data_IF_151166681438
#
_entry.id   IF_151166681438
#
_cell.length_a   1.000
_cell.length_b   1.000
_cell.length_c   1.000
_cell.angle_alpha   90.00
_cell.angle_beta   90.00
_cell.angle_gamma   90.00
#
_symmetry.space_group_name_H-M   'P 1'
#
loop_
_entity.id
_entity.type
_entity.pdbx_description
1 polymer ?
#
# COMPACT_ATOMS: atom_id res chain seq x y z
N UNK A 1 -83.11 -1.78 25.99
CA UNK A 1 -84.10 -2.92 26.91
C UNK A 1 -83.84 -3.97 26.43
N UNK A 2 -82.69 -4.86 26.71
CA UNK A 2 -82.38 -6.48 26.28
C UNK A 2 -82.08 -7.25 27.42
N UNK A 3 -82.13 -8.12 27.23
CA UNK A 3 -82.56 -9.18 29.28
C UNK A 3 -81.51 -9.81 29.45
N UNK A 4 -81.01 -10.42 30.59
CA UNK A 4 -80.29 -10.64 31.65
C UNK A 4 -80.55 -12.53 31.30
N UNK A 5 -79.06 -12.71 31.05
CA UNK A 5 -79.26 -13.95 31.35
C UNK A 5 -79.04 -14.26 32.42
N UNK A 6 -79.61 -15.31 33.38
CA UNK A 6 -79.47 -15.97 34.45
C UNK A 6 -78.63 -17.20 34.10
N UNK A 7 -77.14 -17.77 34.47
CA UNK A 7 -76.71 -18.71 34.91
C UNK A 7 -76.65 -19.46 36.23
N UNK A 8 -77.72 -20.42 36.82
CA UNK A 8 -77.23 -21.42 37.34
C UNK A 8 -76.37 -21.05 38.80
N UNK A 9 -77.02 -21.24 39.92
CA UNK A 9 -77.10 -22.01 41.16
C UNK A 9 -75.92 -22.61 41.66
N UNK A 10 -74.38 -21.93 41.31
CA UNK A 10 -74.03 -21.97 43.20
C UNK A 10 -73.47 -20.77 43.87
N UNK A 11 -73.64 -20.91 44.81
CA UNK A 11 -72.98 -19.53 46.01
C UNK A 11 -71.59 -20.04 46.32
N UNK A 12 -70.95 -19.42 45.24
CA UNK A 12 -69.55 -19.68 45.89
C UNK A 12 -69.38 -18.22 47.07
N UNK A 13 -68.76 -18.81 48.40
CA UNK A 13 -68.48 -17.85 48.99
C UNK A 13 -67.46 -16.99 48.85
N UNK A 14 -67.34 -15.58 49.08
CA UNK A 14 -65.81 -14.63 48.66
C UNK A 14 -64.52 -15.52 49.10
N UNK A 15 -64.17 -16.15 50.02
CA UNK A 15 -63.70 -16.62 50.90
C UNK A 15 -63.29 -17.78 49.86
N UNK A 16 -64.04 -18.84 49.28
CA UNK A 16 -63.76 -19.80 48.13
C UNK A 16 -63.19 -18.84 46.35
N UNK A 17 -63.65 -18.34 46.54
CA UNK A 17 -63.27 -17.30 45.25
C UNK A 17 -61.26 -16.85 45.59
N UNK A 18 -61.60 -16.27 46.82
CA UNK A 18 -60.28 -15.93 47.16
C UNK A 18 -58.92 -16.69 46.69
N UNK A 19 -59.39 -17.80 47.50
CA UNK A 19 -58.62 -19.41 47.45
C UNK A 19 -58.39 -19.73 46.27
N UNK A 20 -59.22 -20.08 45.28
CA UNK A 20 -59.09 -20.21 43.81
C UNK A 20 -58.51 -19.17 43.29
N UNK A 21 -58.40 -17.96 43.36
CA UNK A 21 -57.55 -16.89 42.68
C UNK A 21 -56.18 -17.03 43.19
N UNK A 22 -56.15 -17.04 44.39
CA UNK A 22 -54.85 -17.14 44.80
C UNK A 22 -53.95 -18.56 44.71
N UNK A 23 -54.72 -19.34 44.34
CA UNK A 23 -54.12 -21.00 43.99
C UNK A 23 -54.37 -20.91 42.56
N UNK A 24 -54.61 -20.04 41.96
CA UNK A 24 -54.84 -20.30 40.08
C UNK A 24 -53.23 -19.59 39.97
N UNK A 25 -53.19 -17.93 40.72
CA UNK A 25 -51.66 -17.03 40.76
C UNK A 25 -50.69 -18.14 41.00
N UNK A 26 -50.75 -18.58 41.95
CA UNK A 26 -49.41 -19.57 42.44
C UNK A 26 -48.92 -20.13 41.56
N UNK A 27 -49.95 -20.89 40.84
CA UNK A 27 -49.60 -22.08 39.93
C UNK A 27 -49.03 -21.60 38.72
N UNK A 28 -49.88 -20.30 37.98
CA UNK A 28 -49.09 -19.42 37.11
C UNK A 28 -47.79 -18.95 37.38
N UNK A 29 -47.75 -18.14 38.32
CA UNK A 29 -46.50 -17.84 38.74
C UNK A 29 -45.23 -18.99 38.77
N UNK A 30 -45.63 -20.31 39.21
CA UNK A 30 -44.59 -21.25 39.66
C UNK A 30 -44.26 -21.89 38.16
N UNK A 31 -45.49 -22.14 36.81
CA UNK A 31 -45.41 -22.22 35.64
C UNK A 31 -44.38 -20.93 34.81
N UNK A 32 -44.76 -19.78 34.93
CA UNK A 32 -43.26 -19.04 34.21
C UNK A 32 -42.92 -18.93 35.00
N UNK A 33 -41.99 -18.93 36.28
CA UNK A 33 -40.29 -19.45 36.85
C UNK A 33 -40.09 -21.04 36.73
N UNK A 34 -40.74 -21.80 36.07
CA UNK A 34 -40.03 -23.34 35.37
C UNK A 34 -40.39 -22.99 34.01
N UNK A 35 -40.59 -21.90 33.08
CA UNK A 35 -40.67 -22.29 31.68
C UNK A 35 -39.07 -21.83 31.47
N UNK A 36 -38.14 -22.56 30.86
CA UNK A 36 -36.63 -22.90 30.64
C UNK A 36 -36.06 -20.96 29.84
N UNK A 37 -35.92 -20.14 30.45
CA UNK A 37 -35.50 -19.32 29.90
C UNK A 37 -34.77 -19.23 29.16
N UNK A 38 -35.49 -19.07 27.81
CA UNK A 38 -35.04 -19.09 26.21
C UNK A 38 -33.91 -17.75 26.62
N UNK A 39 -32.31 -18.52 26.52
CA UNK A 39 -31.23 -17.31 26.10
C UNK A 39 -31.61 -17.09 24.45
N UNK A 40 -32.09 -15.84 24.77
CA UNK A 40 -31.62 -15.17 22.99
C UNK A 40 -30.34 -15.53 22.91
N UNK A 41 -29.90 -16.55 22.01
CA UNK A 41 -28.77 -16.61 21.34
C UNK A 41 -29.36 -15.91 20.26
N UNK A 42 -29.03 -14.34 20.68
CA UNK A 42 -29.05 -13.29 19.83
C UNK A 42 -28.21 -14.05 18.37
N UNK A 43 -28.81 -15.14 17.72
CA UNK A 43 -27.96 -15.59 16.35
C UNK A 43 -27.51 -14.04 15.62
N UNK A 44 -26.02 -13.30 16.04
CA UNK A 44 -25.68 -12.77 15.64
C UNK A 44 -25.06 -13.21 14.46
N UNK A 45 -25.97 -13.25 13.37
CA UNK A 45 -25.73 -13.21 12.07
C UNK A 45 -24.16 -13.32 11.88
N UNK A 46 -23.48 -14.05 11.11
CA UNK A 46 -22.23 -14.02 11.01
C UNK A 46 -21.59 -12.82 10.77
N UNK A 47 -20.90 -12.02 11.65
CA UNK A 47 -20.30 -10.79 11.27
C UNK A 47 -20.01 -10.74 9.91
N UNK A 48 -20.88 -10.09 9.38
CA UNK A 48 -20.11 -9.57 7.98
C UNK A 48 -18.74 -9.07 7.78
N UNK A 49 -18.17 -10.19 7.61
CA UNK A 49 -16.84 -10.49 7.16
C UNK A 49 -16.29 -9.57 7.77
N UNK A 50 -15.94 -8.94 8.97
CA UNK A 50 -15.55 -7.29 8.97
C UNK A 50 -13.84 -7.15 8.05
N UNK A 51 -14.64 -6.36 6.66
CA UNK A 51 -13.59 -6.38 5.79
C UNK A 51 -12.40 -5.48 6.42
N UNK A 52 -11.15 -6.52 6.24
CA UNK A 52 -10.53 -6.16 6.63
C UNK A 52 -9.48 -4.97 5.82
N UNK A 53 -9.17 -3.89 6.43
CA UNK A 53 -8.90 -3.06 5.56
C UNK A 53 -7.62 -3.38 4.33
N UNK A 54 -7.62 -3.40 3.11
CA UNK A 54 -6.42 -3.68 2.50
C UNK A 54 -5.21 -2.65 2.90
N UNK A 55 -4.02 -3.42 3.08
CA UNK A 55 -2.67 -3.58 4.12
C UNK A 55 -1.82 -2.65 2.60
N UNK A 56 -1.18 -1.47 2.57
CA UNK A 56 -0.46 -0.79 1.91
C UNK A 56 1.06 -0.67 2.85
N UNK A 57 2.01 -1.53 1.67
CA UNK A 57 3.31 -1.40 1.97
C UNK A 57 3.89 -0.29 0.99
N UNK A 58 4.40 1.10 1.69
CA UNK A 58 5.17 1.85 0.94
C UNK A 58 6.40 1.38 0.98
N UNK A 59 6.75 1.55 -0.20
CA UNK A 59 8.27 0.96 -0.56
C UNK A 59 9.60 2.16 -1.24
N UNK A 60 10.03 2.70 -0.59
CA UNK A 60 10.98 4.07 -0.51
C UNK A 60 12.55 3.60 -0.74
N UNK A 61 12.89 3.33 -2.40
CA UNK A 61 14.11 3.19 -2.87
C UNK A 61 14.79 4.41 -2.22
N UNK A 62 16.01 4.00 -1.93
CA UNK A 62 16.43 4.84 -0.98
C UNK A 62 18.34 4.93 -0.71
N UNK A 63 18.80 5.86 -1.15
CA UNK A 63 20.81 6.10 -0.94
C UNK A 63 20.78 7.47 -0.25
N UNK A 64 21.25 8.34 0.36
CA UNK A 64 21.52 9.67 0.14
C UNK A 64 20.57 10.34 0.21
N UNK A 65 19.34 10.77 0.76
CA UNK A 65 18.45 11.54 0.89
C UNK A 65 17.74 11.65 2.58
N UNK A 66 18.47 11.29 3.95
CA UNK A 66 17.82 11.55 4.97
C UNK A 66 17.59 12.91 4.90
N UNK A 67 17.75 14.20 4.78
CA UNK A 67 16.67 15.36 4.62
C UNK A 67 15.42 15.33 4.27
N UNK A 68 15.40 14.53 3.05
CA UNK A 68 13.88 14.15 2.18
C UNK A 68 13.50 13.15 3.09
N UNK A 69 13.93 12.53 3.68
CA UNK A 69 13.33 11.18 4.39
C UNK A 69 12.85 11.90 6.10
N UNK A 70 13.53 12.61 6.28
CA UNK A 70 12.75 13.62 7.72
C UNK A 70 11.32 14.45 7.57
N UNK A 71 11.31 15.02 5.92
CA UNK A 71 10.42 15.27 5.64
C UNK A 71 9.00 14.83 5.25
N UNK A 72 9.40 13.58 4.26
CA UNK A 72 8.78 12.49 4.11
C UNK A 72 7.91 11.59 4.91
N UNK A 73 8.53 10.80 6.20
CA UNK A 73 7.62 10.16 6.90
C UNK A 73 6.70 10.77 7.54
N UNK A 74 6.41 12.09 8.43
CA UNK A 74 5.71 12.73 8.65
C UNK A 74 5.03 13.39 7.85
N UNK A 75 5.02 14.05 6.98
CA UNK A 75 3.85 13.82 5.55
C UNK A 75 2.99 12.82 5.42
N UNK A 76 3.61 11.66 5.09
CA UNK A 76 3.08 10.54 4.38
C UNK A 76 2.56 9.55 5.59
N UNK A 77 2.68 9.92 6.70
CA UNK A 77 1.48 9.54 7.99
C UNK A 77 0.46 10.23 7.92
N UNK A 78 0.83 11.78 8.07
CA UNK A 78 -0.75 13.02 8.21
C UNK A 78 -1.59 12.88 6.81
N UNK A 79 -0.69 12.32 5.80
CA UNK A 79 -1.41 12.19 4.34
C UNK A 79 -2.32 11.16 4.62
N UNK A 80 -1.47 9.84 5.03
CA UNK A 80 -2.01 8.69 5.04
C UNK A 80 -3.33 7.96 6.06
N UNK A 81 -3.32 8.51 6.98
CA UNK A 81 -3.86 8.04 8.09
C UNK A 81 -5.46 9.60 7.78
N UNK A 82 -4.99 10.45 7.38
CA UNK A 82 -6.35 11.10 6.87
C UNK A 82 -7.52 10.34 5.94
N UNK A 83 -6.65 9.49 5.13
CA UNK A 83 -7.63 8.70 4.45
C UNK A 83 -7.91 7.12 4.64
N UNK A 84 -7.71 7.47 6.10
CA UNK A 84 -8.07 5.72 6.70
C UNK A 84 -6.87 4.95 6.16
N UNK A 85 -6.10 5.04 5.52
CA UNK A 85 -5.67 3.73 4.93
C UNK A 85 -4.36 2.93 6.24
N UNK A 86 -4.71 1.52 6.12
CA UNK A 86 -3.74 0.78 7.07
C UNK A 86 -2.04 0.82 5.92
N UNK A 87 -1.22 1.10 6.49
CA UNK A 87 0.03 1.42 5.77
C UNK A 87 1.25 0.96 6.92
N UNK A 88 2.53 0.81 5.86
CA UNK A 88 3.76 0.88 6.99
C UNK A 88 5.18 1.31 5.96
N UNK A 89 5.68 2.17 6.29
CA UNK A 89 7.01 2.57 5.45
C UNK A 89 7.78 1.66 5.72
N UNK A 90 8.78 1.32 4.25
CA UNK A 90 9.61 0.12 4.17
C UNK A 90 10.69 1.38 3.57
N UNK A 91 11.84 1.72 3.92
CA UNK A 91 13.20 2.40 3.23
C UNK A 91 14.02 1.21 2.81
N UNK A 92 14.51 1.23 1.57
CA UNK A 92 15.19 0.11 0.92
C UNK A 92 16.75 1.61 0.82
N UNK A 93 17.91 0.99 2.04
CA UNK A 93 18.68 1.11 1.99
C UNK A 93 19.67 0.46 0.94
N UNK A 94 20.47 1.05 -0.22
CA UNK A 94 21.06 0.67 -1.02
C UNK A 94 22.08 0.74 -0.82
N UNK A 95 23.14 -0.10 0.65
CA UNK A 95 24.03 -0.37 0.96
C UNK A 95 25.57 -0.37 0.07
N UNK A 96 25.47 -1.30 -0.97
CA UNK A 96 26.83 -1.72 -2.17
C UNK A 96 26.98 -0.18 -2.84
N UNK A 97 27.78 -0.47 -3.49
CA UNK A 97 28.63 0.58 -3.91
C UNK A 97 28.80 0.94 -5.65
N UNK A 98 27.66 0.06 -5.87
CA UNK A 98 27.01 0.09 -7.51
C UNK A 98 26.22 1.33 -7.92
N UNK A 99 25.69 1.58 -8.62
CA UNK A 99 25.41 2.86 -8.97
C UNK A 99 23.42 2.47 -8.36
N UNK A 100 23.07 3.07 -7.90
CA UNK A 100 21.74 3.73 -7.76
C UNK A 100 20.55 2.88 -8.45
N UNK A 101 20.05 1.63 -8.32
CA UNK A 101 19.17 0.79 -8.73
C UNK A 101 17.62 0.90 -8.21
N UNK A 102 17.00 2.00 -8.47
CA UNK A 102 15.30 1.90 -7.90
C UNK A 102 14.48 0.86 -8.32
N UNK A 103 14.30 -0.08 -9.53
CA UNK A 103 13.48 -1.30 -9.66
C UNK A 103 14.26 -2.37 -8.75
N UNK A 104 15.23 -2.69 -8.46
CA UNK A 104 15.70 -3.97 -7.79
C UNK A 104 15.33 -3.45 -6.10
N UNK A 105 15.36 -2.66 -5.70
CA UNK A 105 15.50 -2.05 -4.48
C UNK A 105 13.85 -2.16 -4.03
N UNK A 106 13.01 -2.12 -5.33
CA UNK A 106 11.42 -2.06 -5.66
C UNK A 106 11.30 -3.70 -5.02
N UNK A 107 11.85 -4.39 -6.04
CA UNK A 107 11.61 -5.41 -6.37
C UNK A 107 11.70 -6.58 -4.32
N UNK A 108 12.99 -6.27 -3.74
CA UNK A 108 13.66 -6.52 -2.88
C UNK A 108 12.40 -5.81 -2.01
N UNK A 109 11.88 -5.08 -1.40
CA UNK A 109 10.82 -4.56 -0.77
C UNK A 109 9.76 -5.07 -0.93
N UNK A 110 9.53 -5.41 -2.09
CA UNK A 110 7.90 -6.16 -2.11
C UNK A 110 8.20 -7.68 -1.62
N UNK A 111 9.53 -8.25 -1.85
CA UNK A 111 10.12 -9.88 -1.19
C UNK A 111 9.43 -9.78 0.57
N UNK A 112 10.34 -8.38 0.79
CA UNK A 112 9.71 -8.33 2.60
C UNK A 112 8.15 -7.98 2.90
N UNK A 113 7.62 -7.57 1.82
CA UNK A 113 6.37 -7.25 2.53
C UNK A 113 5.20 -7.79 1.64
N UNK A 114 5.47 -9.00 0.85
CA UNK A 114 4.30 -9.52 0.23
C UNK A 114 3.71 -10.50 0.97
N UNK A 115 4.05 -10.71 1.97
CA UNK A 115 2.90 -11.62 2.94
C UNK A 115 2.09 -11.63 3.49
N UNK A 116 2.38 -10.09 4.41
CA UNK A 116 1.63 -9.28 5.32
C UNK A 116 0.65 -7.94 4.36
N UNK A 117 1.10 -7.51 3.43
CA UNK A 117 0.49 -6.39 2.78
C UNK A 117 -0.41 -6.70 1.36
N UNK A 118 -1.78 -6.10 1.23
CA UNK A 118 -2.39 -6.51 -0.07
C UNK A 118 -1.57 -5.58 -0.72
N UNK A 119 -0.91 -4.37 -0.95
CA UNK A 119 -0.49 -3.96 -2.67
C UNK A 119 0.60 -3.19 -1.77
N UNK A 120 1.55 -2.62 -2.80
CA UNK A 120 2.38 -1.53 -3.13
C UNK A 120 1.95 -0.21 -3.12
N UNK A 121 3.13 0.85 -2.72
CA UNK A 121 2.98 1.88 -3.53
C UNK A 121 4.92 2.11 -3.57
N UNK A 122 5.31 2.25 -4.86
CA UNK A 122 6.53 2.54 -5.29
C UNK A 122 7.06 3.93 -5.22
N UNK A 123 7.66 4.48 -4.19
CA UNK A 123 7.42 5.64 -3.92
C UNK A 123 8.71 6.34 -3.83
N UNK A 124 8.67 7.61 -4.47
CA UNK A 124 10.24 8.47 -4.33
C UNK A 124 10.39 9.28 -2.83
N UNK A 125 11.20 9.28 -2.63
CA UNK A 125 11.25 9.77 -1.02
C UNK A 125 10.87 11.51 -1.20
N UNK A 126 11.49 11.98 -2.50
CA UNK A 126 10.98 13.85 -2.35
C UNK A 126 10.05 13.95 -3.17
N UNK A 127 9.18 13.44 -3.57
CA UNK A 127 7.43 13.32 -3.74
C UNK A 127 6.35 13.31 -3.27
N UNK A 128 6.47 14.64 -2.48
CA UNK A 128 4.95 14.66 -1.52
C UNK A 128 3.58 15.55 -1.89
N UNK A 129 2.58 14.25 -1.94
CA UNK A 129 1.70 15.23 -2.51
C UNK A 129 0.64 16.06 -1.33
N UNK A 130 0.44 16.74 -2.16
CA UNK A 130 -0.16 17.79 -1.67
C UNK A 130 -1.61 18.21 -1.88
N UNK A 131 -2.05 17.53 -2.42
CA UNK A 131 -3.95 17.57 -3.19
C UNK A 131 -4.33 16.41 -2.08
N UNK A 132 -5.28 16.25 -1.47
CA UNK A 132 -5.77 15.57 -0.78
C UNK A 132 -7.20 14.30 -1.33
N UNK A 133 -7.48 15.32 -2.98
CA UNK A 133 -7.60 14.07 -3.85
C UNK A 133 -6.92 12.93 -4.38
N UNK A 134 -5.96 13.05 -4.18
CA UNK A 134 -4.97 11.98 -4.53
C UNK A 134 -5.14 10.64 -3.54
N UNK A 135 -6.09 9.81 -4.05
CA UNK A 135 -6.33 8.65 -3.04
C UNK A 135 -5.27 7.49 -3.70
N UNK A 136 -5.09 7.15 -2.64
CA UNK A 136 -4.10 5.67 -2.29
C UNK A 136 -4.67 4.55 -1.95
N UNK A 137 -6.01 4.11 -2.23
CA UNK A 137 -6.81 3.65 -2.34
C UNK A 137 -6.08 1.74 -2.89
N UNK A 138 -6.78 0.94 -2.25
CA UNK A 138 -6.39 -0.70 -3.21
C UNK A 138 -6.28 -0.55 -4.96
N UNK A 139 -5.84 -0.73 -5.75
CA UNK A 139 -5.64 -1.14 -6.81
C UNK A 139 -6.32 -1.90 -7.23
N UNK A 140 -7.61 -2.15 -7.25
CA UNK A 140 -8.29 -3.75 -7.22
C UNK A 140 -8.47 -3.59 -8.84
N UNK A 141 -8.46 -3.34 -9.92
CA UNK A 141 -8.71 -3.40 -11.44
C UNK A 141 -7.32 -3.26 -12.61
N UNK A 142 -6.16 -2.78 -11.97
CA UNK A 142 -5.08 -2.73 -12.15
C UNK A 142 -3.94 -1.39 -11.63
N UNK A 143 -3.05 -1.16 -11.95
CA UNK A 143 -2.55 -0.16 -10.97
C UNK A 143 -2.77 1.64 -11.80
N UNK A 144 -2.20 1.78 -10.59
CA UNK A 144 -3.34 3.21 -10.20
C UNK A 144 -1.57 4.35 -10.12
N UNK A 145 -1.25 5.24 -11.15
CA UNK A 145 -0.14 5.71 -11.24
C UNK A 145 -0.98 7.73 -10.58
N UNK A 146 -0.16 7.70 -9.30
CA UNK A 146 -0.51 8.42 -8.61
C UNK A 146 0.22 9.85 -8.95
N UNK A 147 1.10 10.29 -9.28
CA UNK A 147 2.12 11.29 -9.96
C UNK A 147 2.30 11.29 -11.58
N UNK A 148 0.66 11.63 -12.05
CA UNK A 148 0.38 11.96 -12.94
C UNK A 148 0.91 12.55 -13.90
N UNK A 149 1.39 12.79 -15.54
CA UNK A 149 1.87 13.77 -15.96
C UNK A 149 1.48 14.36 -16.23
N UNK A 150 -0.05 15.04 -16.50
CA UNK A 150 -0.81 16.53 -15.55
C UNK A 150 -0.24 17.03 -14.77
N UNK A 151 0.02 16.20 -13.58
CA UNK A 151 0.38 16.69 -12.39
C UNK A 151 1.57 17.05 -12.00
N UNK A 152 2.54 16.07 -12.70
CA UNK A 152 4.05 15.58 -12.62
C UNK A 152 4.84 17.53 -12.38
N UNK A 153 5.55 17.81 -11.76
CA UNK A 153 5.89 18.80 -11.48
C UNK A 153 7.16 18.98 -12.61
N UNK A 154 7.71 18.05 -13.64
CA UNK A 154 8.82 17.73 -14.30
C UNK A 154 8.58 16.75 -15.44
N UNK A 155 7.70 15.70 -15.60
CA UNK A 155 7.81 14.86 -16.05
C UNK A 155 6.19 14.46 -16.79
N UNK A 156 5.84 14.90 -18.46
CA UNK A 156 4.86 15.17 -18.89
C UNK A 156 4.59 14.13 -19.96
N UNK A 157 5.28 13.07 -20.14
CA UNK A 157 4.83 12.13 -21.38
C UNK A 157 3.88 11.47 -20.73
N UNK A 158 3.29 10.60 -22.14
CA UNK A 158 2.00 9.65 -21.80
C UNK A 158 2.51 8.45 -20.90
N UNK A 159 3.25 7.98 -21.38
CA UNK A 159 3.94 6.61 -20.80
C UNK A 159 4.04 6.90 -19.30
N UNK A 160 5.04 8.05 -19.12
CA UNK A 160 5.26 8.08 -17.55
C UNK A 160 4.34 7.62 -16.20
N UNK A 161 5.61 6.50 -16.06
CA UNK A 161 4.99 5.69 -14.76
C UNK A 161 6.08 5.81 -13.58
N UNK A 162 6.63 6.83 -13.50
CA UNK A 162 7.70 6.95 -12.55
C UNK A 162 7.34 7.82 -11.36
N UNK A 163 7.92 8.13 -10.41
CA UNK A 163 7.61 8.64 -8.75
C UNK A 163 7.22 7.87 -7.88
N UNK A 164 5.27 7.86 -8.37
CA UNK A 164 4.28 7.63 -7.17
C UNK A 164 3.48 6.61 -7.87
N UNK A 165 3.46 4.73 -7.96
CA UNK A 165 2.36 4.01 -8.37
C UNK A 165 2.06 2.92 -7.67
N UNK A 166 1.05 2.83 -8.14
CA UNK A 166 0.44 1.86 -6.77
C UNK A 166 -0.07 0.86 -7.61
N UNK A 167 0.05 -0.44 -6.96
CA UNK A 167 -0.21 -2.21 -7.58
C UNK A 167 -0.46 -2.77 -6.66
N UNK A 168 -1.54 -3.58 -6.79
CA UNK A 168 -1.75 -5.39 -5.67
C UNK A 168 -0.14 -6.17 -6.01
N UNK A 169 -0.85 -6.90 -4.84
CA UNK A 169 0.61 -8.03 -4.78
C UNK A 169 0.17 -9.08 -6.21
N UNK A 170 -1.08 -9.55 -6.45
CA UNK A 170 -0.73 -10.14 -7.69
C UNK A 170 -0.34 -9.59 -8.64
N UNK A 171 -1.19 -8.42 -9.09
CA UNK A 171 -0.50 -7.63 -10.32
C UNK A 171 1.10 -7.50 -10.33
N UNK A 172 1.76 -7.35 -9.07
CA UNK A 172 3.49 -7.04 -9.48
C UNK A 172 3.75 -8.45 -9.69
N UNK A 173 3.39 -9.42 -8.85
CA UNK A 173 3.71 -10.89 -8.99
C UNK A 173 3.59 -11.23 -10.55
N UNK A 174 2.15 -11.29 -11.11
CA UNK A 174 1.76 -11.82 -12.75
C UNK A 174 3.11 -11.12 -13.05
N UNK A 175 3.51 -9.45 -13.03
CA UNK A 175 4.34 -8.81 -14.37
C UNK A 175 6.22 -9.48 -14.06
N UNK A 176 6.10 -10.23 -12.77
CA UNK A 176 7.77 -10.30 -12.16
C UNK A 176 8.44 -9.31 -11.95
N UNK A 177 7.13 -8.26 -11.12
CA UNK A 177 7.60 -7.10 -10.80
C UNK A 177 9.08 -6.26 -12.06
N UNK A 178 9.85 -5.88 -11.32
CA UNK A 178 10.75 -4.48 -12.51
C UNK A 178 11.71 -5.20 -12.65
N UNK A 179 12.24 -4.63 -13.82
CA UNK A 179 13.30 -5.41 -14.20
C UNK A 179 15.08 -5.00 -13.55
N UNK A 180 15.83 -5.69 -13.22
CA UNK A 180 17.11 -5.84 -12.59
C UNK A 180 18.32 -4.74 -13.42
N UNK A 181 18.03 -4.67 -14.67
CA UNK A 181 18.79 -3.95 -15.40
C UNK A 181 19.18 -2.71 -15.58
N UNK A 182 18.64 -1.60 -14.78
CA UNK A 182 18.82 -0.53 -14.97
C UNK A 182 19.68 0.05 -13.63
N UNK A 183 20.39 0.36 -13.95
CA UNK A 183 21.62 0.91 -12.90
C UNK A 183 22.07 2.21 -13.06
N UNK A 184 21.62 3.20 -12.13
CA UNK A 184 21.69 4.61 -12.45
C UNK A 184 20.17 5.33 -12.99
N UNK A 185 20.31 6.60 -13.19
CA UNK A 185 18.78 7.03 -13.30
C UNK A 185 18.43 6.90 -14.72
N UNK A 186 16.88 6.54 -15.01
CA UNK A 186 15.97 6.18 -15.98
C UNK A 186 15.97 4.96 -16.79
N UNK A 187 14.98 4.90 -17.38
CA UNK A 187 14.06 4.08 -18.27
C UNK A 187 13.42 2.63 -17.41
N UNK A 188 13.74 2.69 -16.25
CA UNK A 188 13.32 1.18 -15.41
C UNK A 188 11.64 1.90 -15.17
N UNK A 189 10.88 3.00 -15.37
CA UNK A 189 9.66 3.20 -14.92
C UNK A 189 9.24 2.77 -16.38
N UNK A 190 9.44 3.28 -17.89
CA UNK A 190 9.44 3.32 -19.15
C UNK A 190 9.39 1.74 -19.30
N UNK A 191 10.15 0.70 -18.69
CA UNK A 191 10.33 -0.34 -19.33
C UNK A 191 9.22 -1.35 -18.68
N UNK A 192 9.13 -0.67 -17.58
CA UNK A 192 7.94 -1.33 -16.23
C UNK A 192 6.59 -1.29 -16.62
N UNK A 193 6.66 0.02 -17.68
CA UNK A 193 5.38 0.12 -18.21
C UNK A 193 4.77 -0.78 -19.20
N UNK A 194 6.04 -0.94 -20.16
CA UNK A 194 5.64 -2.05 -21.07
C UNK A 194 5.37 -3.53 -20.58
N UNK A 195 5.75 -4.07 -19.42
CA UNK A 195 5.41 -4.73 -18.67
C UNK A 195 4.28 -4.69 -18.20
N UNK A 196 3.47 -3.97 -17.53
CA UNK A 196 2.01 -3.92 -17.33
C UNK A 196 1.29 -3.92 -19.06
N UNK A 197 1.73 -3.15 -19.82
CA UNK A 197 0.78 -3.50 -21.28
C UNK A 197 1.29 -5.26 -21.88
N UNK A 198 2.06 -5.81 -21.59
CA UNK A 198 2.35 -6.86 -22.13
C UNK A 198 1.34 -7.74 -21.03
N UNK A 199 1.50 -7.69 -20.24
CA UNK A 199 -0.13 -8.72 -19.21
C UNK A 199 -1.11 -7.96 -19.37
N UNK A 200 -1.55 -7.43 -20.10
CA UNK A 200 -2.90 -6.82 -20.44
C UNK A 200 -3.52 -5.75 -19.56
N UNK A 201 -2.37 -5.03 -18.08
CA UNK A 201 -2.81 -4.12 -16.99
C UNK A 201 -3.16 -2.95 -17.53
N UNK A 202 -4.06 -2.28 -17.30
CA UNK A 202 -4.33 -0.83 -17.63
C UNK A 202 -4.18 0.37 -16.58
N UNK A 203 -2.98 0.81 -16.85
CA UNK A 203 -2.58 1.84 -16.05
C UNK A 203 -3.85 3.14 -16.00
N UNK A 204 -4.26 3.02 -14.75
CA UNK A 204 -5.07 4.23 -14.30
C UNK A 204 -4.47 5.21 -13.56
N UNK A 205 -5.07 6.35 -13.99
CA UNK A 205 -4.65 7.78 -12.85
C UNK A 205 -5.75 8.51 -12.45
N UNK A 206 -5.38 9.18 -10.69
CA UNK A 206 -6.28 10.30 -10.80
C UNK A 206 -7.29 11.21 -11.64
N UNK A 207 -8.53 11.06 -11.43
CA UNK A 207 -9.34 11.98 -12.25
C UNK A 207 -9.81 13.17 -11.65
N UNK A 208 -10.25 14.24 -12.00
CA UNK A 208 -10.82 15.26 -11.54
C UNK A 208 -9.96 16.08 -10.25
N UNK A 209 -8.18 16.14 -10.56
CA UNK A 209 -7.93 16.75 -9.99
C UNK A 209 -7.36 18.05 -10.40
N UNK A 210 -8.10 19.17 -9.33
CA UNK A 210 -7.86 20.63 -9.96
C UNK A 210 -6.90 21.38 -9.71
N UNK A 211 -5.77 20.76 -9.16
CA UNK A 211 -4.16 21.24 -8.75
C UNK A 211 -3.28 20.66 -10.36
N UNK A 212 -2.15 21.77 -10.38
CA UNK A 212 -1.33 21.41 -11.62
C UNK A 212 -0.14 20.90 -11.01
N UNK A 213 0.88 20.79 -12.27
CA UNK A 213 2.03 20.73 -12.15
C UNK A 213 3.09 21.55 -11.21
N UNK A 214 2.18 22.99 -10.44
CA UNK A 214 3.15 23.70 -9.99
C UNK A 214 2.43 23.21 -8.21
N UNK A 215 1.37 22.58 -8.75
CA UNK A 215 1.09 22.18 -6.30
C UNK A 215 0.23 20.96 -5.84
N UNK A 216 0.52 20.53 -7.08
CA UNK A 216 -0.29 18.89 -6.68
C UNK A 216 0.66 18.02 -5.87
N UNK A 217 2.24 18.42 -6.22
CA UNK A 217 3.30 17.53 -5.55
C UNK A 217 4.54 18.90 -5.24
N UNK A 218 4.73 18.75 -3.81
CA UNK A 218 6.26 19.36 -3.59
C UNK A 218 7.25 17.91 -3.80
N UNK A 219 8.22 18.70 -4.69
CA UNK A 219 9.20 18.18 -5.23
C UNK A 219 10.78 18.59 -4.62
N UNK A 220 10.98 17.89 -3.78
CA UNK A 220 11.96 18.28 -2.80
C UNK A 220 13.44 17.82 -3.64
N UNK A 221 13.83 18.65 -4.67
CA UNK A 221 14.81 18.10 -5.69
C UNK A 221 15.86 18.76 -6.39
N UNK A 222 16.45 19.39 -5.20
CA UNK A 222 17.56 20.45 -5.45
C UNK A 222 18.54 19.30 -6.94
N UNK A 223 18.66 20.10 -7.95
CA UNK A 223 19.31 19.50 -8.77
C UNK A 223 20.81 19.38 -8.72
N UNK A 224 21.24 20.26 -7.98
CA UNK A 224 22.81 20.73 -7.89
C UNK A 224 23.07 19.78 -6.64
N UNK A 225 22.18 19.90 -5.72
CA UNK A 225 22.74 18.82 -4.19
C UNK A 225 22.71 17.47 -4.81
N UNK A 226 21.32 16.99 -5.12
CA UNK A 226 20.82 15.78 -5.84
C UNK A 226 21.41 15.38 -7.09
N UNK A 227 22.13 15.52 -7.83
CA UNK A 227 22.73 15.02 -9.16
C UNK A 227 22.00 13.66 -9.33
N UNK A 228 21.32 13.40 -10.60
CA UNK A 228 20.86 12.55 -11.08
C UNK A 228 22.01 11.81 -11.76
N UNK A 229 21.96 10.55 -11.37
CA UNK A 229 23.68 10.05 -12.21
C UNK A 229 22.64 9.58 -13.54
N UNK A 230 22.84 10.38 -14.88
CA UNK A 230 22.39 9.87 -16.27
C UNK A 230 23.82 9.58 -16.98
N UNK A 231 25.25 8.92 -16.11
CA UNK A 231 26.09 8.18 -16.81
C UNK A 231 26.10 7.39 -17.89
N UNK A 232 26.25 6.83 -19.07
CA UNK A 232 26.42 5.69 -19.59
C UNK A 232 27.45 5.39 -20.13
N UNK A 233 27.97 3.81 -19.88
CA UNK A 233 29.38 3.24 -20.07
C UNK A 233 28.99 2.08 -20.74
N UNK A 234 29.68 1.32 -21.27
CA UNK A 234 29.63 -0.16 -22.08
C UNK A 234 28.77 0.06 -22.71
N UNK A 235 28.10 -0.69 -23.16
CA UNK A 235 26.31 -0.65 -24.16
C UNK A 235 25.23 -0.88 -23.74
N UNK A 236 25.29 0.05 -22.42
CA UNK A 236 24.33 0.52 -21.65
C UNK A 236 22.77 1.24 -21.86
N UNK A 237 23.45 2.27 -23.39
CA UNK A 237 22.42 3.03 -23.51
C UNK A 237 21.45 1.73 -24.74
N UNK A 238 22.20 0.93 -25.48
CA UNK A 238 21.57 -0.09 -25.91
C UNK A 238 20.62 -1.24 -25.45
N UNK A 239 21.44 -1.22 -24.66
CA UNK A 239 20.43 -2.70 -23.68
C UNK A 239 19.32 -1.86 -22.67
N UNK A 240 19.39 -1.20 -21.80
CA UNK A 240 18.19 -0.49 -21.38
C UNK A 240 17.40 0.56 -21.92
N UNK A 241 16.93 0.44 -23.66
CA UNK A 241 16.43 0.28 -24.41
C UNK A 241 15.18 -0.59 -25.18
N UNK A 242 16.13 -1.92 -24.82
CA UNK A 242 15.26 -2.68 -25.23
C UNK A 242 14.36 -3.51 -23.75
N UNK A 243 13.41 -4.09 -24.02
CA UNK A 243 12.25 -4.80 -23.23
C UNK A 243 13.44 -5.70 -22.85
N UNK A 244 12.83 -6.10 -21.32
CA UNK A 244 13.75 -7.27 -20.27
C UNK A 244 12.87 -8.09 -20.46
N UNK A 245 12.85 -9.40 -20.92
CA UNK A 245 12.18 -10.32 -20.41
C UNK A 245 12.72 -11.65 -19.58
N UNK A 246 13.82 -11.04 -19.41
CA UNK A 246 14.81 -11.85 -18.78
C UNK A 246 14.43 -11.74 -17.00
N UNK A 247 15.20 -10.39 -16.78
CA UNK A 247 14.92 -10.24 -15.05
C UNK A 247 13.80 -9.92 -14.77
N UNK A 248 13.73 -9.91 -13.39
CA UNK A 248 12.38 -9.30 -12.69
C UNK A 248 12.59 -9.61 -10.94
N UNK A 249 11.48 -10.07 -10.13
CA UNK A 249 11.11 -10.04 -9.24
C UNK A 249 11.76 -11.57 -8.84
N UNK A 250 11.57 -12.92 -9.69
CA UNK A 250 12.26 -13.91 -9.22
C UNK A 250 13.29 -14.30 -9.07
N UNK A 251 14.28 -13.39 -9.69
CA UNK A 251 15.95 -13.92 -9.61
C UNK A 251 16.74 -12.32 -9.31
N UNK A 252 16.25 -11.30 -8.98
CA UNK A 252 16.65 -10.18 -8.17
C UNK A 252 17.88 -10.94 -7.40
N UNK A 253 19.01 -10.85 -7.83
CA UNK A 253 20.09 -11.23 -6.49
C UNK A 253 20.17 -10.03 -5.51
N UNK A 254 20.32 -9.98 -4.33
CA UNK A 254 20.67 -9.16 -3.06
C UNK A 254 21.21 -10.05 -2.08
N UNK A 255 21.46 -9.20 -0.90
CA UNK A 255 21.86 -10.16 0.31
C UNK A 255 21.32 -8.72 1.61
N UNK A 256 20.50 -9.41 2.20
CA UNK A 256 19.93 -8.68 3.53
C UNK A 256 20.82 -8.58 4.79
N UNK A 257 21.24 -7.33 5.06
CA UNK A 257 22.27 -7.24 5.98
C UNK A 257 21.84 -6.92 7.58
N UNK A 258 20.69 -6.16 7.37
CA UNK A 258 20.43 -5.92 8.86
C UNK A 258 18.90 -5.14 8.47
N UNK A 259 18.20 -5.61 9.46
CA UNK A 259 16.90 -4.24 9.74
C UNK A 259 16.90 -3.24 10.51
N UNK A 260 16.35 -2.56 10.45
CA UNK A 260 16.44 -1.28 11.86
C UNK A 260 14.93 -0.99 12.04
N UNK A 261 14.50 -1.19 12.94
CA UNK A 261 13.29 -0.13 13.20
C UNK A 261 13.43 0.80 13.73
N UNK A 262 13.22 2.15 13.02
CA UNK A 262 13.99 3.49 13.38
C UNK A 262 12.54 4.04 13.79
N UNK A 263 12.17 5.12 14.01
CA UNK A 263 11.34 6.12 14.20
C UNK A 263 12.15 8.00 13.70
N UNK A 264 10.91 8.15 12.73
CA UNK A 264 11.03 9.55 12.73
C UNK A 264 9.60 10.41 13.02
N UNK A 265 10.35 11.39 14.51
CA UNK A 265 8.76 12.01 14.91
C UNK A 265 8.14 11.33 15.69
N UNK A 266 8.39 10.12 16.46
CA UNK A 266 7.81 9.21 16.92
C UNK A 266 7.27 7.77 15.89
N UNK A 267 7.39 8.45 14.68
CA UNK A 267 6.38 7.33 13.72
C UNK A 267 7.51 6.32 13.50
N UNK A 268 7.06 5.17 13.26
CA UNK A 268 7.67 3.99 13.13
C UNK A 268 7.56 3.83 11.83
N UNK A 269 9.19 3.00 11.10
CA UNK A 269 9.35 2.82 10.07
C UNK A 269 10.33 1.48 10.11
N UNK A 270 10.49 1.40 8.74
CA UNK A 270 11.42 -0.32 8.72
C UNK A 270 12.61 0.10 7.91
N UNK A 271 13.79 0.59 7.95
CA UNK A 271 15.21 0.54 7.49
C UNK A 271 15.84 -0.83 7.33
N UNK A 272 15.82 -1.09 5.52
CA UNK A 272 16.05 -2.35 5.41
C UNK A 272 17.44 -2.15 4.74
N UNK A 273 18.76 -2.75 5.04
CA UNK A 273 19.89 -2.47 4.40
C UNK A 273 20.54 -3.65 3.43
N UNK A 274 20.27 -3.00 1.99
CA UNK A 274 20.33 -4.07 0.87
C UNK A 274 21.57 -4.22 -0.03
N UNK A 275 22.29 -5.00 0.13
CA UNK A 275 23.57 -5.05 -1.13
C UNK A 275 22.84 -5.96 -1.97
N UNK A 276 22.74 -4.78 -3.89
CA UNK A 276 22.20 -5.37 -4.62
C UNK A 276 23.37 -6.20 -5.48
N UNK A 277 23.46 -7.41 -5.42
CA UNK A 277 24.56 -8.17 -6.43
C UNK A 277 24.24 -8.04 -7.70
N UNK A 278 25.63 -7.49 -8.37
CA UNK A 278 25.82 -7.11 -9.70
C UNK A 278 26.75 -8.33 -10.68
N UNK A 279 25.99 -8.76 -11.24
CA UNK A 279 26.89 -9.11 -12.25
C UNK A 279 27.00 -8.61 -13.61
N UNK A 280 29.03 -8.21 -13.54
CA UNK A 280 29.75 -7.50 -14.26
C UNK A 280 29.56 -8.08 -15.63
N UNK A 281 29.21 -9.33 -15.97
CA UNK A 281 29.02 -10.33 -17.31
C UNK A 281 27.56 -9.59 -18.06
N UNK A 282 26.80 -9.46 -17.24
CA UNK A 282 25.58 -8.76 -17.95
C UNK A 282 25.21 -7.46 -17.89
N UNK A 283 25.59 -6.83 -16.82
CA UNK A 283 25.16 -5.52 -16.64
C UNK A 283 26.49 -5.01 -16.00
N UNK A 284 27.41 -4.44 -16.46
CA UNK A 284 28.91 -4.07 -16.23
C UNK A 284 28.77 -2.67 -16.03
N UNK A 285 27.55 -1.85 -16.08
CA UNK A 285 27.33 -0.25 -16.14
C UNK A 285 26.18 -0.25 -15.06
N UNK A 286 26.41 -1.42 -13.98
CA UNK A 286 26.59 -1.33 -12.70
C UNK A 286 27.69 -0.67 -11.62
N UNK A 287 28.51 -0.70 -12.36
CA UNK A 287 29.65 0.39 -12.19
C UNK A 287 30.38 0.65 -13.59
N UNK A 288 30.60 2.58 -13.26
CA UNK A 288 30.92 2.87 -14.74
C UNK A 288 32.28 3.01 -14.51
N UNK A 289 33.56 3.04 -15.44
CA UNK A 289 34.78 3.90 -15.03
C UNK A 289 34.84 5.49 -14.77
N UNK A 290 35.62 5.61 -13.81
CA UNK A 290 35.75 7.08 -13.45
C UNK A 290 36.06 7.56 -14.70
N UNK A 291 35.55 9.07 -14.82
CA UNK A 291 36.05 9.99 -16.07
C UNK A 291 37.66 10.32 -15.68
N UNK A 292 37.81 9.87 -17.41
CA UNK A 292 39.32 9.90 -17.18
C UNK A 292 39.44 11.46 -16.94
N UNK A 293 40.29 12.14 -16.40
CA UNK A 293 40.68 13.50 -16.09
C UNK A 293 41.41 13.72 -16.97
N UNK A 294 41.18 15.22 -17.84
CA UNK A 294 41.33 16.11 -18.87
C UNK A 294 43.01 16.33 -18.41
N UNK A 295 43.83 15.69 -18.96
CA UNK A 295 45.27 16.17 -18.56
C UNK A 295 45.11 17.77 -19.17
N UNK A 296 45.01 18.89 -18.29
CA UNK A 296 44.88 20.03 -18.45
C UNK A 296 46.25 20.62 -19.23
N UNK A 297 46.40 21.24 -20.42
CA UNK A 297 47.46 21.01 -21.20
C UNK A 297 48.52 22.31 -20.68
#
# INVERSE_FOLDING_TARGET
MYPRLNLMGYRLSASRCLAVGLGITLIMGCYLASLPMQSEKATYQIAEKAQTKKKLALIVPFRDRFEELLEFVPHMYGFLNRQRIPFHIFVLQQKDSNRFNRASLINVGFLFARNDYDYIAMHDVDLLPMNNALKYDYPANGPVHISSPQTHPKYHYDTFIGGILLINREHFELVNGMSNNYWGWGLEDDEFYVRLKDAGLKVTRPANITTGPENTFRHVHDKTYRRRDMRKCFNQREVTRRRDRVTGLHDVKYKHYSTHKVTVDNLPITVLNIELLCDKNVTPWCQCPEPVKAKKP
#
